data_IF_075953495645
#
_entry.id   IF_075953495645
#
_cell.length_a   1.000
_cell.length_b   1.000
_cell.length_c   1.000
_cell.angle_alpha   90.00
_cell.angle_beta   90.00
_cell.angle_gamma   90.00
#
_symmetry.space_group_name_H-M   'P 1'
#
loop_
_entity.id
_entity.type
_entity.pdbx_description
1 polymer ?
#
# COMPACT_ATOMS: atom_id res chain seq x y z
N UNK A 1 10.21 15.70 -6.17
CA UNK A 1 9.21 15.96 -5.20
C UNK A 1 8.88 14.31 -5.44
N UNK A 2 8.12 14.21 -3.73
CA UNK A 2 7.56 12.94 -3.64
C UNK A 2 6.18 12.92 -4.34
N UNK A 3 5.56 11.61 -4.92
CA UNK A 3 4.20 11.47 -5.06
C UNK A 3 3.16 11.39 -4.67
N UNK A 4 1.65 11.88 -5.55
CA UNK A 4 0.65 11.95 -4.88
C UNK A 4 0.40 10.15 -4.36
N UNK A 5 -0.11 9.89 -2.68
CA UNK A 5 -0.70 8.62 -2.15
C UNK A 5 -2.43 8.74 -2.54
N UNK A 6 -3.02 7.67 -2.47
CA UNK A 6 -4.09 7.55 -2.99
C UNK A 6 -4.34 6.64 -1.91
N UNK A 7 -5.68 6.37 -1.22
CA UNK A 7 -6.36 4.95 -0.65
C UNK A 7 -7.02 4.23 -1.66
N UNK A 8 -6.50 3.08 -1.96
CA UNK A 8 -6.74 2.01 -2.32
C UNK A 8 -8.25 1.62 -2.51
N UNK A 9 -8.77 0.77 -3.98
CA UNK A 9 -10.30 0.93 -4.06
C UNK A 9 -11.33 -0.08 -2.37
N UNK A 10 -11.75 0.65 -2.82
CA UNK A 10 -13.03 -0.09 -1.74
C UNK A 10 -14.18 -0.85 -2.12
N UNK A 11 -14.50 -1.72 -2.42
CA UNK A 11 -15.51 -2.79 -2.65
C UNK A 11 -16.92 -2.72 -2.31
N UNK A 12 -16.85 -1.97 -0.68
CA UNK A 12 -18.91 -1.67 -0.49
C UNK A 12 -19.43 -2.85 -1.09
N UNK A 13 -19.25 -4.38 -0.87
CA UNK A 13 -19.95 -5.23 -1.59
C UNK A 13 -20.45 -6.61 -0.72
N UNK A 14 -20.16 -5.79 0.26
CA UNK A 14 -20.51 -7.33 1.51
C UNK A 14 -20.07 -7.99 1.51
N UNK A 15 -18.43 -8.76 0.73
CA UNK A 15 -17.86 -9.30 0.52
C UNK A 15 -18.23 -10.32 -0.86
N UNK A 16 -19.49 -9.99 -1.66
CA UNK A 16 -19.67 -10.97 -2.48
C UNK A 16 -18.64 -10.13 -3.99
N UNK A 17 -17.91 -9.77 -3.82
CA UNK A 17 -16.74 -9.38 -5.43
C UNK A 17 -15.76 -9.72 -4.53
N UNK A 18 -15.66 -10.21 -3.58
CA UNK A 18 -14.41 -11.10 -3.20
C UNK A 18 -14.16 -12.28 -2.96
N UNK A 19 -13.37 -12.60 -3.61
CA UNK A 19 -13.06 -14.57 -3.21
C UNK A 19 -11.99 -14.68 -2.10
N UNK A 20 -12.44 -14.87 -1.39
CA UNK A 20 -11.60 -14.95 0.26
C UNK A 20 -11.31 -16.57 0.03
N UNK A 21 -11.88 -17.50 -0.33
CA UNK A 21 -11.29 -18.90 -0.16
C UNK A 21 -10.55 -19.59 -1.08
N UNK A 22 -9.96 -20.45 -1.27
CA UNK A 22 -9.71 -21.29 -2.22
C UNK A 22 -10.76 -21.72 -3.42
N UNK A 23 -11.55 -22.22 -2.50
CA UNK A 23 -12.54 -22.74 -3.14
C UNK A 23 -13.99 -22.06 -4.19
N UNK A 24 -14.40 -20.61 -3.56
CA UNK A 24 -14.44 -19.76 -4.16
C UNK A 24 -13.49 -19.12 -5.42
N UNK A 25 -12.72 -18.91 -5.46
CA UNK A 25 -11.03 -18.74 -6.63
C UNK A 25 -11.56 -20.07 -7.62
N UNK A 26 -11.73 -21.48 -6.92
CA UNK A 26 -11.54 -22.15 -7.86
C UNK A 26 -12.76 -22.48 -8.79
N UNK A 27 -14.08 -21.89 -7.65
CA UNK A 27 -15.43 -22.02 -8.47
C UNK A 27 -15.03 -20.93 -9.33
N UNK A 28 -15.14 -19.60 -9.17
CA UNK A 28 -14.68 -18.60 -10.24
C UNK A 28 -14.20 -19.16 -11.44
N UNK A 29 -13.00 -19.98 -11.39
CA UNK A 29 -12.15 -20.35 -12.34
C UNK A 29 -13.15 -21.46 -13.14
N UNK A 30 -13.70 -22.56 -13.07
CA UNK A 30 -14.75 -22.79 -13.52
C UNK A 30 -15.48 -22.10 -14.84
N UNK A 31 -15.88 -21.42 -14.49
CA UNK A 31 -16.66 -20.28 -15.44
C UNK A 31 -15.63 -19.31 -16.55
N UNK A 32 -15.77 -19.64 -17.76
CA UNK A 32 -14.99 -19.41 -18.38
C UNK A 32 -15.05 -17.98 -18.65
N UNK A 33 -16.23 -16.85 -18.31
CA UNK A 33 -16.81 -15.75 -18.19
C UNK A 33 -15.89 -15.14 -17.30
N UNK A 34 -16.19 -15.74 -15.84
CA UNK A 34 -15.64 -14.81 -14.78
C UNK A 34 -14.39 -14.98 -14.42
N UNK A 35 -13.57 -16.26 -14.90
CA UNK A 35 -12.52 -16.50 -15.13
C UNK A 35 -11.70 -15.09 -15.51
N UNK A 36 -12.19 -14.54 -16.54
CA UNK A 36 -11.69 -13.29 -17.49
C UNK A 36 -11.30 -12.03 -15.88
N UNK A 37 -12.42 -11.91 -15.13
CA UNK A 37 -12.25 -10.85 -14.30
C UNK A 37 -11.63 -11.59 -13.21
N UNK A 38 -11.10 -12.46 -12.86
CA UNK A 38 -10.52 -13.24 -11.81
C UNK A 38 -9.46 -12.30 -11.33
N UNK A 39 -8.88 -11.28 -10.51
CA UNK A 39 -7.69 -10.42 -10.06
C UNK A 39 -6.98 -11.01 -8.64
N UNK A 40 -5.63 -10.88 -8.59
CA UNK A 40 -5.53 -11.06 -7.09
C UNK A 40 -5.97 -9.77 -6.44
N UNK A 41 -5.83 -9.88 -5.43
CA UNK A 41 -6.38 -8.88 -4.53
C UNK A 41 -5.43 -8.86 -3.20
N UNK A 42 -4.85 -7.39 -3.06
CA UNK A 42 -4.56 -7.19 -1.89
C UNK A 42 -5.24 -6.03 -1.19
N UNK A 43 -5.00 -5.88 0.25
CA UNK A 43 -5.13 -5.58 1.38
C UNK A 43 -4.20 -5.51 2.09
N UNK A 44 -4.26 -5.00 3.57
CA UNK A 44 -2.87 -5.03 4.67
C UNK A 44 -2.67 -6.24 4.65
N UNK A 45 -3.74 -7.44 5.36
CA UNK A 45 -2.96 -8.80 6.10
C UNK A 45 -2.13 -9.40 4.94
N UNK A 46 -2.62 -9.29 3.51
CA UNK A 46 -2.35 -9.97 2.69
C UNK A 46 -0.73 -9.49 1.78
N UNK A 47 -0.73 -8.10 1.81
CA UNK A 47 0.51 -7.62 1.45
C UNK A 47 1.23 -8.53 2.87
N UNK A 48 1.48 -7.88 3.82
CA UNK A 48 2.03 -8.32 5.21
C UNK A 48 2.61 -9.74 4.96
N UNK A 49 1.69 -10.62 5.32
CA UNK A 49 2.14 -11.94 5.24
C UNK A 49 2.00 -12.93 3.78
N UNK A 50 2.36 -12.38 2.99
CA UNK A 50 2.15 -13.00 1.34
C UNK A 50 0.86 -14.11 1.33
N UNK A 51 -0.60 -13.57 1.96
CA UNK A 51 -1.63 -13.97 1.88
C UNK A 51 -2.30 -14.75 0.31
N UNK A 52 -2.55 -15.22 -0.44
CA UNK A 52 -3.35 -15.59 -1.42
C UNK A 52 -5.01 -14.82 -1.41
N UNK A 53 -4.97 -14.06 -2.16
CA UNK A 53 -6.78 -13.79 -2.01
C UNK A 53 -6.58 -13.07 -3.42
N UNK A 54 -8.75 -12.99 -3.66
CA UNK A 54 -8.86 -12.57 -5.12
C UNK A 54 -10.14 -11.40 -5.25
N UNK A 55 -10.48 -11.22 -6.09
CA UNK A 55 -11.61 -10.31 -6.17
C UNK A 55 -12.28 -10.60 -8.16
N UNK A 56 -13.42 -10.62 -8.01
CA UNK A 56 -13.73 -9.83 -9.46
C UNK A 56 -13.95 -8.87 -9.60
N UNK A 57 -12.67 -8.55 -10.85
CA UNK A 57 -12.98 -6.79 -11.23
C UNK A 57 -13.54 -7.11 -12.53
N UNK A 58 -14.67 -5.90 -12.41
CA UNK A 58 -15.82 -6.10 -13.56
C UNK A 58 -15.72 -4.77 -14.70
N UNK A 59 -15.05 -4.53 -14.12
CA UNK A 59 -14.32 -2.66 -14.84
C UNK A 59 -15.00 -2.34 -16.31
N UNK A 60 -14.13 -4.08 -16.71
CA UNK A 60 -14.40 -3.49 -18.43
C UNK A 60 -15.69 -4.77 -18.76
N UNK A 61 -16.31 -5.25 -18.10
CA UNK A 61 -17.33 -6.59 -18.08
C UNK A 61 -18.48 -6.12 -18.98
N UNK A 62 -18.41 -6.37 -19.95
CA UNK A 62 -19.73 -6.21 -21.19
C UNK A 62 -20.86 -6.90 -20.38
N UNK A 63 -22.51 -6.33 -20.55
CA UNK A 63 -23.57 -6.46 -19.80
C UNK A 63 -24.28 -7.78 -20.29
N UNK A 64 -23.88 -8.41 -21.58
CA UNK A 64 -23.72 -10.02 -22.11
C UNK A 64 -22.85 -11.29 -20.92
N UNK A 65 -21.74 -10.57 -21.04
CA UNK A 65 -21.13 -11.46 -20.17
C UNK A 65 -21.46 -11.43 -18.59
N UNK A 66 -21.93 -10.32 -18.12
CA UNK A 66 -22.60 -10.76 -17.03
C UNK A 66 -24.04 -10.81 -16.74
N UNK A 67 -24.81 -11.14 -17.50
CA UNK A 67 -25.72 -11.97 -18.05
C UNK A 67 -25.44 -13.22 -17.93
N UNK A 68 -24.79 -13.62 -19.05
CA UNK A 68 -24.24 -15.27 -19.22
C UNK A 68 -23.85 -15.84 -17.79
N UNK A 69 -22.66 -15.15 -17.44
CA UNK A 69 -22.21 -16.52 -16.20
C UNK A 69 -23.08 -15.74 -14.35
N UNK A 70 -23.76 -17.43 -14.71
CA UNK A 70 -24.40 -17.25 -13.33
C UNK A 70 -23.67 -17.14 -12.04
N UNK A 71 -22.07 -17.30 -12.07
CA UNK A 71 -21.48 -16.66 -11.03
C UNK A 71 -21.44 -15.47 -10.89
N UNK A 72 -21.17 -15.02 -11.74
CA UNK A 72 -20.91 -13.27 -11.60
C UNK A 72 -22.71 -12.66 -11.16
N UNK A 73 -23.28 -13.35 -12.13
CA UNK A 73 -24.84 -12.51 -11.77
C UNK A 73 -25.23 -12.53 -10.79
N UNK A 74 -25.23 -14.14 -9.87
CA UNK A 74 -25.25 -14.25 -8.57
C UNK A 74 -24.90 -13.19 -7.16
N UNK A 75 -23.62 -13.28 -7.72
CA UNK A 75 -22.83 -12.02 -6.69
C UNK A 75 -23.23 -10.84 -6.69
N UNK A 76 -23.00 -10.26 -8.14
CA UNK A 76 -23.97 -8.92 -8.20
C UNK A 76 -25.15 -8.41 -7.70
N UNK A 77 -25.85 -9.52 -7.80
CA UNK A 77 -27.24 -9.57 -7.39
C UNK A 77 -26.92 -9.47 -5.42
N UNK A 78 -26.36 -10.07 -4.96
CA UNK A 78 -26.38 -10.00 -3.50
C UNK A 78 -25.68 -8.64 -3.15
N UNK A 79 -24.43 -7.68 -3.64
CA UNK A 79 -24.22 -6.48 -3.83
C UNK A 79 -25.64 -5.66 -4.25
N UNK A 80 -26.43 -5.76 -4.85
CA UNK A 80 -27.28 -5.01 -4.93
C UNK A 80 -28.51 -5.05 -4.04
N UNK A 81 -28.70 -5.81 -3.42
CA UNK A 81 -29.29 -6.39 -2.37
C UNK A 81 -28.98 -5.68 -0.76
N UNK A 82 -27.73 -5.74 -0.78
CA UNK A 82 -26.85 -5.31 0.14
C UNK A 82 -27.28 -3.57 0.07
N UNK A 83 -26.77 -3.08 -0.94
CA UNK A 83 -26.54 -1.82 -0.94
C UNK A 83 -27.77 -0.95 -0.86
N UNK A 84 -28.95 -1.64 -1.33
CA UNK A 84 -30.49 -0.90 -1.34
C UNK A 84 -30.86 -0.69 -0.68
N UNK A 85 -30.45 -2.02 0.73
CA UNK A 85 -31.20 -1.74 2.03
C UNK A 85 -30.37 -0.78 3.15
N UNK A 86 -29.16 -0.02 2.45
CA UNK A 86 -27.68 0.88 3.38
C UNK A 86 -28.42 1.82 4.05
N UNK A 87 -28.33 2.42 5.09
CA UNK A 87 -28.76 3.98 5.54
C UNK A 87 -28.05 4.88 4.94
N UNK A 88 -27.16 4.65 4.43
CA UNK A 88 -26.06 5.66 3.58
C UNK A 88 -26.84 6.26 2.26
N UNK A 89 -26.83 7.24 1.70
CA UNK A 89 -27.40 7.47 0.68
C UNK A 89 -26.55 7.18 -0.64
N UNK A 90 -25.55 7.45 -0.41
CA UNK A 90 -24.24 6.82 -1.35
C UNK A 90 -23.95 5.79 -1.53
N UNK A 91 -24.48 4.72 -0.11
CA UNK A 91 -24.22 3.79 -0.85
C UNK A 91 -25.58 2.88 -1.41
N UNK A 92 -26.65 3.59 -1.08
CA UNK A 92 -27.84 3.43 -1.81
C UNK A 92 -28.08 3.39 -3.17
N UNK A 93 -26.96 4.79 -3.63
CA UNK A 93 -26.65 5.35 -4.91
C UNK A 93 -26.06 3.93 -5.77
N UNK A 94 -25.17 3.20 -5.30
CA UNK A 94 -24.03 2.29 -5.63
C UNK A 94 -25.10 1.35 -5.94
N UNK A 95 -26.22 0.71 -5.41
CA UNK A 95 -26.80 -0.49 -5.84
C UNK A 95 -27.05 -0.49 -7.50
N UNK A 96 -26.85 0.71 -8.27
CA UNK A 96 -26.73 0.97 -9.55
C UNK A 96 -25.56 -0.02 -10.25
N UNK A 97 -24.73 0.24 -9.83
CA UNK A 97 -23.19 -0.10 -10.41
C UNK A 97 -23.06 -1.32 -9.55
N UNK A 98 -23.69 -2.32 -8.97
CA UNK A 98 -23.65 -3.47 -8.33
C UNK A 98 -22.17 -4.38 -8.59
N UNK A 99 -21.48 -3.92 -9.78
CA UNK A 99 -20.80 -5.01 -10.57
C UNK A 99 -19.54 -4.15 -9.84
N UNK A 100 -19.35 -3.30 -9.60
CA UNK A 100 -18.39 -2.03 -9.81
C UNK A 100 -17.75 -1.77 -8.07
N UNK A 101 -16.81 -1.77 -7.82
CA UNK A 101 -16.49 -1.59 -6.14
C UNK A 101 -16.91 0.10 -6.10
N UNK A 102 -17.15 0.34 -5.29
CA UNK A 102 -17.32 1.67 -4.64
C UNK A 102 -16.70 3.18 -4.85
N UNK A 103 -15.68 2.25 -4.56
CA UNK A 103 -14.48 3.44 -5.08
C UNK A 103 -13.59 2.46 -5.52
N UNK A 104 -13.06 3.18 -6.87
CA UNK A 104 -11.94 2.64 -7.85
C UNK A 104 -10.64 3.72 -7.42
N UNK A 105 -9.69 2.97 -7.05
CA UNK A 105 -8.41 3.77 -6.95
C UNK A 105 -7.19 3.30 -7.75
N UNK A 106 -7.53 2.00 -8.48
CA UNK A 106 -6.68 0.87 -9.06
C UNK A 106 -5.57 1.60 -10.09
N UNK A 107 -4.42 1.49 -9.60
CA UNK A 107 -3.32 2.53 -10.47
C UNK A 107 -3.07 1.76 -12.25
N UNK A 108 -3.00 2.44 -12.88
CA UNK A 108 -2.69 2.04 -14.03
C UNK A 108 -1.04 1.27 -14.72
N UNK A 109 -0.36 1.57 -13.76
CA UNK A 109 0.89 1.01 -13.82
C UNK A 109 1.37 0.57 -12.82
N UNK A 110 2.64 0.23 -12.85
CA UNK A 110 3.12 -0.46 -11.43
C UNK A 110 3.50 0.67 -10.16
N UNK A 111 2.86 0.42 -8.91
CA UNK A 111 2.54 1.46 -7.92
C UNK A 111 3.25 0.47 -6.52
N UNK A 112 3.65 1.28 -5.76
CA UNK A 112 3.77 1.20 -4.49
C UNK A 112 2.86 1.27 -3.43
N UNK A 113 2.66 -0.13 -2.83
CA UNK A 113 1.73 -0.35 -1.90
C UNK A 113 1.86 0.03 -0.62
N UNK A 114 1.28 0.49 0.23
CA UNK A 114 1.45 0.70 1.66
C UNK A 114 0.61 0.74 2.53
N UNK A 115 0.99 -0.26 3.46
CA UNK A 115 -0.09 -0.62 4.60
C UNK A 115 -0.68 0.66 5.36
N UNK A 116 -2.00 0.53 5.36
CA UNK A 116 -2.74 1.29 6.39
C UNK A 116 -2.42 1.40 7.81
N UNK A 117 -2.01 -0.15 8.40
CA UNK A 117 -1.60 -0.45 9.24
C UNK A 117 -0.14 -0.91 9.76
N UNK A 118 0.28 -0.24 10.19
CA UNK A 118 1.69 -0.69 10.53
C UNK A 118 1.69 -1.12 11.59
N UNK A 119 2.29 -2.34 12.01
CA UNK A 119 2.52 -2.69 13.93
C UNK A 119 3.89 -1.76 13.99
N UNK A 120 3.61 -1.05 15.13
CA UNK A 120 4.83 -0.88 15.88
C UNK A 120 5.33 -1.43 16.69
N UNK A 121 5.81 -2.76 16.49
CA UNK A 121 6.58 -3.81 16.44
C UNK A 121 8.04 -3.44 15.64
N UNK A 122 7.49 -3.24 14.11
CA UNK A 122 8.52 -3.15 13.08
C UNK A 122 8.82 -1.82 13.07
N UNK A 123 10.31 -1.63 13.05
CA UNK A 123 11.29 -0.75 12.66
C UNK A 123 10.85 0.08 11.48
N UNK A 124 9.91 -0.53 10.33
CA UNK A 124 9.88 0.03 8.97
C UNK A 124 8.58 -0.13 8.46
N UNK A 125 8.22 0.47 7.43
CA UNK A 125 6.32 0.49 6.68
C UNK A 125 6.17 -0.69 6.35
N UNK A 126 7.00 -1.50 5.42
CA UNK A 126 6.59 -2.64 4.74
C UNK A 126 6.07 -2.45 3.95
N UNK A 127 6.54 -1.49 3.07
CA UNK A 127 5.54 -1.50 1.60
C UNK A 127 6.05 -2.18 0.61
N UNK A 128 5.64 -2.49 -0.17
CA UNK A 128 5.64 -3.40 -1.56
C UNK A 128 5.36 -2.93 -2.87
N UNK A 129 6.03 -3.46 -4.06
CA UNK A 129 6.15 -2.76 -5.40
C UNK A 129 5.12 -3.76 -5.94
N UNK A 130 3.72 -3.66 -6.41
CA UNK A 130 2.85 -4.50 -7.58
C UNK A 130 2.21 -3.80 -8.97
N UNK A 131 1.90 -4.83 -9.38
CA UNK A 131 2.22 -4.60 -10.81
C UNK A 131 0.37 -4.02 -10.94
N UNK A 132 0.04 -3.31 -12.00
CA UNK A 132 -1.74 -2.62 -12.13
C UNK A 132 -2.90 -4.24 -12.56
N UNK A 133 -2.67 -5.13 -12.46
CA UNK A 133 -3.25 -6.38 -12.67
C UNK A 133 -3.53 -7.25 -10.92
N UNK A 134 -2.59 -6.49 -10.23
CA UNK A 134 -2.74 -6.74 -8.85
C UNK A 134 -3.89 -5.65 -8.10
N UNK A 135 -4.86 -6.41 -7.83
CA UNK A 135 -6.01 -5.28 -7.18
C UNK A 135 -5.59 -4.43 -5.59
N UNK A 136 -5.37 -3.31 -5.45
CA UNK A 136 -5.23 -2.92 -4.16
C UNK A 136 -6.11 -2.56 -3.38
N UNK A 137 -6.45 -3.04 -2.60
CA UNK A 137 -7.71 -2.75 -1.46
C UNK A 137 -7.74 -1.55 -0.29
N UNK A 138 -8.51 -1.23 -0.16
CA UNK A 138 -8.72 0.08 0.88
C UNK A 138 -8.18 0.10 2.34
N UNK A 139 -7.47 -0.95 2.45
CA UNK A 139 -6.61 -1.21 3.72
C UNK A 139 -5.16 -1.10 2.99
N UNK A 140 -4.65 -0.75 2.21
CA UNK A 140 -3.51 -0.47 1.36
C UNK A 140 -3.63 1.08 0.86
N UNK A 141 -2.77 1.71 0.90
CA UNK A 141 -2.76 2.88 0.38
C UNK A 141 -1.81 2.85 -1.42
N UNK A 142 -1.71 3.39 -2.67
CA UNK A 142 -1.20 3.39 -3.96
C UNK A 142 -0.39 4.24 -3.85
N UNK A 143 0.84 4.49 -4.40
CA UNK A 143 1.63 5.61 -5.25
C UNK A 143 2.29 5.17 -6.62
N UNK A 144 2.46 5.90 -7.46
CA UNK A 144 3.63 5.48 -8.85
C UNK A 144 4.57 6.25 -7.97
N UNK A 145 5.68 4.81 -8.02
CA UNK A 145 6.54 4.83 -8.07
C UNK A 145 7.76 4.25 -9.00
N UNK A 146 7.81 4.52 -10.35
CA UNK A 146 8.53 4.25 -11.33
C UNK A 146 10.00 4.41 -11.56
N UNK A 147 10.71 5.12 -10.59
CA UNK A 147 12.14 5.14 -10.38
C UNK A 147 12.35 4.76 -8.85
N UNK A 148 11.25 4.49 -7.95
CA UNK A 148 11.75 3.83 -6.76
C UNK A 148 11.93 4.87 -5.20
N UNK A 149 11.68 6.30 -5.98
CA UNK A 149 11.66 7.14 -4.90
C UNK A 149 10.99 7.38 -3.64
N UNK A 150 9.96 6.57 -3.89
CA UNK A 150 8.92 6.79 -2.63
C UNK A 150 9.34 5.73 -2.12
N UNK A 151 9.05 4.68 -2.31
CA UNK A 151 9.95 3.41 -1.61
C UNK A 151 11.07 3.97 -0.60
N UNK A 152 11.99 4.14 -1.50
CA UNK A 152 13.29 4.61 -0.61
C UNK A 152 13.07 5.38 0.77
N UNK A 153 12.01 6.61 0.29
CA UNK A 153 11.75 7.26 1.38
C UNK A 153 11.12 6.47 2.65
N UNK A 154 9.78 6.13 2.06
CA UNK A 154 9.01 5.53 2.88
C UNK A 154 9.19 4.00 3.77
N UNK A 155 10.35 3.91 3.66
CA UNK A 155 10.84 2.32 4.04
C UNK A 155 11.78 3.20 5.21
N UNK A 156 12.05 4.30 4.91
CA UNK A 156 13.47 4.84 5.88
C UNK A 156 12.91 5.11 7.16
N UNK A 157 14.12 4.66 8.49
CA UNK A 157 13.97 5.48 9.80
C UNK A 157 13.50 6.78 9.74
N UNK A 158 13.96 8.12 8.74
CA UNK A 158 13.58 8.80 9.02
C UNK A 158 11.87 9.27 8.91
N UNK A 159 11.48 8.44 7.54
CA UNK A 159 10.04 8.45 7.55
C UNK A 159 9.34 7.72 8.66
N UNK A 160 9.81 6.71 9.12
CA UNK A 160 9.01 6.02 10.55
C UNK A 160 9.44 7.37 11.68
N UNK A 161 10.41 7.68 12.02
CA UNK A 161 10.24 8.69 13.37
C UNK A 161 9.28 10.15 12.87
N UNK A 162 9.17 10.16 11.53
CA UNK A 162 7.84 11.37 11.20
C UNK A 162 6.96 10.55 11.26
N UNK A 163 6.00 9.70 10.64
CA UNK A 163 5.25 8.62 10.95
C UNK A 163 4.76 8.35 13.05
N UNK A 164 5.75 8.23 13.05
CA UNK A 164 5.72 7.90 14.83
C UNK A 164 5.15 9.15 15.93
N UNK A 165 5.99 10.39 15.31
CA UNK A 165 5.56 11.54 16.20
C UNK A 165 4.25 12.39 15.70
N UNK A 166 3.80 12.20 14.53
CA UNK A 166 2.11 13.07 13.99
C UNK A 166 0.88 12.00 13.08
N UNK A 167 1.57 10.86 13.45
CA UNK A 167 0.63 9.86 12.54
C UNK A 167 -0.14 9.33 13.87
N UNK A 168 -1.50 9.29 12.96
CA UNK A 168 -2.82 7.98 13.54
C UNK A 168 -1.96 7.32 14.22
N UNK A 169 -3.12 6.70 14.80
CA UNK A 169 -2.79 5.13 15.92
C UNK A 169 -4.12 4.23 15.56
N UNK A 170 -4.12 2.83 15.29
CA UNK A 170 -5.11 2.26 15.74
C UNK A 170 -4.89 0.98 17.18
N UNK A 171 -5.29 1.68 18.44
CA UNK A 171 -4.36 1.40 19.47
C UNK A 171 -3.36 1.65 19.39
N UNK A 172 -2.42 1.02 19.43
CA UNK A 172 -1.38 1.56 19.91
C UNK A 172 -0.16 1.17 18.38
N UNK A 173 -0.82 0.75 17.64
CA UNK A 173 -0.18 0.47 16.40
C UNK A 173 0.01 1.78 15.06
N UNK A 174 0.83 2.09 14.58
CA UNK A 174 0.72 3.04 13.37
C UNK A 174 -0.30 3.01 12.32
N UNK A 175 -0.97 4.16 12.09
CA UNK A 175 -2.18 3.96 11.05
C UNK A 175 -1.47 5.36 10.09
N UNK A 176 -1.13 4.80 8.84
CA UNK A 176 -1.10 5.70 8.07
C UNK A 176 -1.92 6.71 7.23
N UNK A 177 -1.61 7.67 7.41
CA UNK A 177 -2.35 8.83 6.59
C UNK A 177 -1.71 9.51 5.07
N UNK A 178 -2.12 9.69 4.21
CA UNK A 178 -1.96 10.62 3.09
C UNK A 178 -1.79 12.02 3.45
N UNK A 179 -2.87 12.66 4.19
CA UNK A 179 -3.20 13.60 4.12
C UNK A 179 -2.35 14.42 5.71
N UNK A 180 -2.11 13.54 6.47
CA UNK A 180 -1.56 13.46 7.81
C UNK A 180 -0.12 13.63 7.44
N UNK A 181 0.64 12.55 7.34
CA UNK A 181 1.73 12.57 7.45
C UNK A 181 3.06 12.56 6.26
N UNK A 182 1.93 11.60 4.77
CA UNK A 182 2.81 11.76 3.78
C UNK A 182 2.79 12.80 2.71
N UNK A 183 1.71 13.58 2.80
CA UNK A 183 1.94 14.88 2.44
C UNK A 183 2.12 16.05 3.33
N UNK A 184 2.49 15.82 4.37
CA UNK A 184 3.34 17.07 5.52
C UNK A 184 4.79 16.26 5.20
N UNK A 185 5.13 15.64 4.91
CA UNK A 185 6.56 14.93 5.04
C UNK A 185 8.05 15.68 4.43
N UNK A 186 8.95 16.53 5.60
CA UNK A 186 9.27 17.70 4.87
C UNK A 186 10.45 18.00 4.58
N UNK A 187 10.41 16.57 3.38
CA UNK A 187 11.57 16.44 2.56
C UNK A 187 11.69 17.79 1.47
N UNK A 188 13.35 17.92 1.82
CA UNK A 188 13.97 18.90 1.33
C UNK A 188 13.89 18.85 -0.33
N UNK A 189 14.17 19.56 -1.20
CA UNK A 189 14.33 19.75 -2.90
C UNK A 189 15.60 18.89 -3.16
N UNK A 190 15.62 17.72 -3.64
CA UNK A 190 17.14 16.73 -3.78
C UNK A 190 18.00 17.24 -5.28
N UNK A 191 19.30 17.55 -5.01
CA UNK A 191 19.86 17.21 -5.77
C UNK A 191 19.72 15.74 -6.68
N UNK A 192 20.24 16.19 -8.18
CA UNK A 192 20.33 15.01 -8.64
C UNK A 192 20.69 13.63 -8.19
N UNK A 193 21.97 14.01 -7.91
CA UNK A 193 22.53 13.45 -7.38
C UNK A 193 22.20 12.28 -6.15
N UNK A 194 21.89 13.40 -4.98
CA UNK A 194 21.38 12.79 -3.98
C UNK A 194 20.21 11.86 -4.09
N UNK A 195 19.01 12.56 -5.33
CA UNK A 195 18.14 11.43 -5.24
C UNK A 195 18.67 10.15 -5.92
N UNK A 196 19.74 10.10 -6.73
CA UNK A 196 19.87 8.83 -7.54
C UNK A 196 20.71 8.25 -6.19
N UNK A 197 21.39 8.56 -5.38
CA UNK A 197 21.21 7.67 -4.16
C UNK A 197 20.52 6.99 -3.67
N UNK A 198 19.57 8.22 -2.97
CA UNK A 198 18.28 7.47 -2.24
C UNK A 198 17.51 6.38 -3.15
N UNK A 199 17.67 6.43 -4.39
CA UNK A 199 16.55 5.30 -4.68
C UNK A 199 17.96 4.17 -5.01
N UNK A 200 19.14 4.23 -5.60
CA UNK A 200 19.95 2.87 -5.26
C UNK A 200 20.05 2.33 -4.13
N UNK A 201 20.00 2.60 -2.72
CA UNK A 201 19.84 2.41 -1.13
C UNK A 201 18.40 2.14 -1.58
N UNK A 202 17.22 2.30 -2.03
CA UNK A 202 15.84 1.56 -1.94
C UNK A 202 16.02 0.35 -2.76
N UNK A 203 16.64 0.16 -4.12
CA UNK A 203 16.45 -0.93 -4.74
C UNK A 203 17.66 -2.09 -4.36
N UNK A 204 18.46 -1.40 -3.36
CA UNK A 204 19.52 -2.39 -2.75
C UNK A 204 18.85 -3.17 -1.54
N UNK A 205 17.51 -2.41 -1.06
CA UNK A 205 16.61 -3.38 0.12
C UNK A 205 16.12 -4.48 -0.69
N UNK A 206 15.44 -3.94 -2.27
CA UNK A 206 14.45 -4.71 -1.97
C UNK A 206 15.63 -6.17 -3.18
N UNK A 207 16.32 -5.73 -3.48
CA UNK A 207 17.63 -6.99 -4.19
C UNK A 207 17.36 -7.53 -2.58
N UNK A 208 17.56 -7.42 -1.77
CA UNK A 208 17.62 -8.07 -0.31
C UNK A 208 16.88 -9.05 0.10
N UNK A 209 15.76 -8.54 0.10
CA UNK A 209 14.54 -9.12 0.19
C UNK A 209 13.89 -10.79 -0.74
N UNK A 210 14.59 -9.97 -2.60
CA UNK A 210 15.01 -10.87 -3.33
C UNK A 210 15.61 -11.51 -2.96
N UNK A 211 16.04 -11.86 -2.27
CA UNK A 211 17.66 -13.37 -1.53
C UNK A 211 16.36 -14.05 -0.82
N UNK A 212 15.05 -13.65 0.02
CA UNK A 212 14.41 -14.49 0.58
C UNK A 212 13.37 -15.04 0.04
N UNK A 213 13.51 -16.32 -0.50
CA UNK A 213 12.49 -16.43 -1.42
C UNK A 213 11.18 -17.18 -0.27
N UNK A 214 10.31 -17.18 -0.34
CA UNK A 214 8.68 -17.65 0.18
C UNK A 214 8.86 -17.11 1.69
N UNK A 215 9.59 -16.11 1.98
CA UNK A 215 9.31 -15.35 3.29
C UNK A 215 8.38 -14.44 3.19
N UNK A 216 7.49 -13.94 4.03
CA UNK A 216 6.52 -12.92 3.90
C UNK A 216 7.84 -11.64 4.80
N UNK A 217 6.54 -10.42 4.13
CA UNK A 217 7.05 -9.12 4.55
C UNK A 217 7.23 -9.07 6.36
N UNK A 218 5.83 -9.93 6.51
CA UNK A 218 5.87 -10.48 8.42
C UNK A 218 7.11 -11.13 8.83
N UNK A 219 7.43 -12.25 7.95
CA UNK A 219 8.93 -12.76 8.79
C UNK A 219 10.32 -12.13 8.61
N UNK A 220 10.44 -11.45 7.75
CA UNK A 220 11.69 -10.45 7.04
C UNK A 220 11.55 -8.97 8.11
N UNK A 221 10.63 -8.58 8.43
CA UNK A 221 10.71 -7.65 9.18
C UNK A 221 10.49 -7.75 10.54
N UNK A 222 10.56 -9.12 11.71
CA UNK A 222 10.25 -9.37 12.37
C UNK A 222 11.34 -8.77 13.75
N UNK A 223 11.77 -7.45 13.68
CA UNK A 223 12.78 -6.81 14.74
C UNK A 223 13.34 -8.33 15.17
N UNK A 224 13.14 -9.66 15.73
CA UNK A 224 13.87 -10.59 16.70
C UNK A 224 14.96 -11.16 15.38
N UNK A 225 13.98 -11.38 14.31
CA UNK A 225 14.32 -12.00 13.40
C UNK A 225 14.87 -11.84 12.15
N UNK A 226 14.86 -10.40 11.84
CA UNK A 226 15.35 -9.89 10.67
C UNK A 226 16.36 -9.84 10.01
N UNK A 227 16.70 -10.39 9.13
CA UNK A 227 17.85 -10.99 8.05
C UNK A 227 18.91 -9.32 8.59
N UNK A 228 20.52 -10.40 8.62
CA UNK A 228 21.48 -8.92 8.89
C UNK A 228 21.91 -8.50 7.67
N UNK A 229 21.89 -9.06 6.53
CA UNK A 229 21.69 -8.35 5.07
C UNK A 229 20.57 -7.49 4.61
N UNK A 230 19.32 -7.57 5.72
CA UNK A 230 18.75 -6.83 4.92
C UNK A 230 18.57 -5.75 6.21
N UNK A 231 18.88 -5.74 7.56
CA UNK A 231 18.98 -4.69 8.48
C UNK A 231 20.13 -3.88 7.84
N UNK A 232 21.28 -4.38 7.61
CA UNK A 232 22.73 -4.03 6.65
C UNK A 232 22.31 -2.62 5.49
N UNK A 233 21.08 -3.31 4.82
CA UNK A 233 20.73 -2.59 3.49
C UNK A 233 19.80 -1.68 4.33
N UNK A 234 19.20 -1.53 5.10
CA UNK A 234 18.21 0.28 5.94
C UNK A 234 18.86 0.51 6.32
N UNK A 235 20.47 0.37 7.15
CA UNK A 235 21.02 0.53 7.43
C UNK A 235 22.02 1.55 6.73
N UNK A 236 21.92 1.00 5.66
CA UNK A 236 22.84 2.25 4.29
C UNK A 236 21.68 3.12 3.79
N UNK A 237 20.32 2.85 3.69
CA UNK A 237 19.20 3.45 3.39
C UNK A 237 19.13 4.85 4.28
N UNK A 238 19.15 4.47 5.60
CA UNK A 238 18.97 5.44 6.22
C UNK A 238 20.10 6.55 6.82
N UNK A 239 21.34 6.36 6.95
CA UNK A 239 22.41 7.00 6.07
C UNK A 239 22.53 7.68 5.05
N UNK A 240 21.74 7.58 4.11
CA UNK A 240 21.85 8.48 2.61
C UNK A 240 20.52 9.36 2.97
N UNK A 241 19.34 8.55 3.75
CA UNK A 241 18.22 9.65 3.94
C UNK A 241 18.29 10.30 4.77
N UNK A 242 18.73 10.44 5.53
CA UNK A 242 19.56 11.41 6.69
C UNK A 242 20.13 12.73 6.27
N UNK A 243 20.95 12.45 5.33
CA UNK A 243 21.81 13.33 4.69
C UNK A 243 20.80 14.18 3.70
N UNK A 244 20.01 13.00 2.97
CA UNK A 244 19.05 13.41 2.23
C UNK A 244 17.70 14.64 2.70
N UNK A 245 17.46 14.27 4.56
CA UNK A 245 16.70 15.99 4.42
C UNK A 245 17.81 16.71 5.71
N UNK A 246 18.75 16.38 5.21
CA UNK A 246 19.76 17.64 5.61
C UNK A 246 20.79 17.60 7.10
N UNK A 247 20.99 16.29 7.87
CA UNK A 247 21.75 15.84 8.60
C UNK A 247 22.79 16.35 7.92
N UNK A 248 24.29 16.38 8.68
CA UNK A 248 25.36 16.33 8.30
C UNK A 248 26.34 15.33 8.37
N UNK A 249 26.06 14.44 9.35
CA UNK A 249 26.15 13.06 9.37
C UNK A 249 24.49 11.49 9.89
N UNK A 250 24.88 10.94 9.86
CA UNK A 250 24.03 9.81 10.32
C UNK A 250 23.61 10.12 11.10
N UNK A 251 22.30 9.87 11.51
CA UNK A 251 21.63 9.81 12.53
C UNK A 251 21.75 8.88 13.58
N UNK A 252 22.19 9.12 15.09
CA UNK A 252 22.64 7.96 16.04
C UNK A 252 20.60 6.97 16.23
N UNK A 253 19.80 8.33 16.19
CA UNK A 253 18.49 7.31 16.77
C UNK A 253 17.62 8.85 16.28
N UNK A 254 15.93 8.17 16.46
CA UNK A 254 15.09 9.29 15.99
C UNK A 254 14.78 10.55 16.52
N UNK A 255 15.21 10.49 17.70
CA UNK A 255 15.11 11.97 18.66
C UNK A 255 15.76 13.12 17.33
N UNK A 256 16.92 12.71 17.05
CA UNK A 256 17.80 13.47 16.23
C UNK A 256 16.99 13.84 14.64
N UNK A 257 16.62 12.41 14.36
CA UNK A 257 15.79 12.38 13.10
C UNK A 257 14.58 13.54 13.11
N UNK A 258 13.89 13.62 14.11
CA UNK A 258 12.38 14.62 14.67
C UNK A 258 12.80 16.19 14.90
N UNK A 259 14.34 16.15 15.47
CA UNK A 259 14.38 17.46 14.99
C UNK A 259 15.18 17.93 13.73
N UNK A 260 15.61 17.53 12.91
CA UNK A 260 15.48 17.97 11.88
C UNK A 260 14.48 18.22 10.71
N UNK A 261 13.56 16.64 10.94
CA UNK A 261 12.22 17.00 10.47
C UNK A 261 11.62 18.44 10.86
N UNK A 262 11.48 18.52 12.49
CA UNK A 262 10.72 19.94 12.53
C UNK A 262 11.06 21.19 12.01
N UNK A 263 12.24 21.23 12.33
CA UNK A 263 13.11 22.47 11.47
C UNK A 263 12.70 22.35 10.41
N UNK A 264 13.19 21.47 9.58
CA UNK A 264 12.37 21.29 8.03
C UNK A 264 11.07 22.05 7.48
N UNK A 265 10.12 21.32 8.20
CA UNK A 265 8.82 21.63 8.63
C UNK A 265 8.17 23.22 9.11
N UNK A 266 8.91 23.65 9.73
CA UNK A 266 9.07 25.31 10.45
C UNK A 266 9.24 25.59 9.35
N UNK A 267 10.43 26.13 8.54
CA UNK A 267 11.21 26.60 7.65
C UNK A 267 10.32 26.38 6.43
N UNK A 268 9.23 25.24 6.11
CA UNK A 268 8.38 25.24 4.46
C UNK A 268 7.55 25.43 4.64
N UNK A 269 6.86 25.77 6.06
CA UNK A 269 5.33 26.50 6.52
C UNK A 269 5.96 27.74 6.78
N UNK A 270 6.82 28.59 6.53
CA UNK A 270 6.40 30.18 7.19
C UNK A 270 7.67 30.82 6.26
N UNK A 271 7.33 29.97 4.97
CA UNK A 271 7.75 31.04 3.80
C UNK A 271 5.87 30.93 2.89
#
# INVERSE_FOLDING_TARGET
>A
MLKKVDRGSEPTDGGNLILNTREEYDEAMKDPIAAKYVRPFRMGKELINNIERWCLWLVDAEPSEMRESKFISLRIEKVRQMREISTASSTKAMAKTAWLFGQQAQPQTNYLAIPRVCTNRREYTTCDLYEPNIIAGDQIYVCSDSDGINFAIIESSMFMAWQDAIGGRLKSDNRFSNTVVWNNLPLPELTSDMRAKVIEAGKAVLKVRANHPGQSLADLYDPTYMPQDLRKAHDELDKIVDVAFGATKPCSNNDERLEILFKSYIRMTQE
#
